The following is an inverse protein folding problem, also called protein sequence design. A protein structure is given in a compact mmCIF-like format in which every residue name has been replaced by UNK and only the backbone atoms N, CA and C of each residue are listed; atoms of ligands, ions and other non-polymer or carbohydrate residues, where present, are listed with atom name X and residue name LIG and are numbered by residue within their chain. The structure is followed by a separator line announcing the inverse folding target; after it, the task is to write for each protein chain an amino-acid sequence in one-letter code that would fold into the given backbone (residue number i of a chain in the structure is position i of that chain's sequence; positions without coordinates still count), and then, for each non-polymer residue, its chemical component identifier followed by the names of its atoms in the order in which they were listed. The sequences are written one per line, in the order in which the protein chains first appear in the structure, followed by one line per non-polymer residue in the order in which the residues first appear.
data_IF_883385989002
#
_entry.id   IF_883385989002
#
_cell.length_a   1.000
_cell.length_b   1.000
_cell.length_c   1.000
_cell.angle_alpha   90.00
_cell.angle_beta   90.00
_cell.angle_gamma   90.00
#
_symmetry.space_group_name_H-M   'P 1'
#
loop_
_entity.id
_entity.type
_entity.pdbx_description
1 polymer ?
#
# COMPACT_ATOMS: atom_id res chain seq x y z
N UNK A 1 -34.79 16.59 3.90
CA UNK A 1 -33.46 16.45 3.50
C UNK A 1 -33.11 14.89 3.89
N UNK A 2 -33.34 13.97 2.72
CA UNK A 2 -32.64 13.42 1.69
C UNK A 2 -30.97 13.28 2.66
N UNK A 3 -31.24 12.01 2.87
CA UNK A 3 -29.67 10.95 3.13
C UNK A 3 -29.58 10.32 2.13
N UNK A 4 -28.00 10.43 1.61
CA UNK A 4 -28.44 9.99 0.23
C UNK A 4 -27.32 8.52 0.73
N UNK A 5 -27.86 7.34 0.37
CA UNK A 5 -27.07 5.67 0.35
C UNK A 5 -26.22 5.62 -0.99
N UNK A 6 -25.20 6.28 -0.93
CA UNK A 6 -24.29 5.65 -2.02
C UNK A 6 -22.78 5.78 -1.69
N UNK A 7 -22.27 4.63 -0.20
CA UNK A 7 -21.27 4.27 -0.59
C UNK A 7 -21.31 3.15 -1.36
N UNK A 8 -20.51 3.47 -2.67
CA UNK A 8 -20.29 3.09 -3.42
C UNK A 8 -19.81 1.82 -3.23
N UNK A 9 -19.69 0.67 -3.64
CA UNK A 9 -19.60 -0.51 -3.83
C UNK A 9 -18.39 -0.46 -4.75
N UNK A 10 -16.81 -0.16 -4.61
CA UNK A 10 -15.99 -0.30 -5.20
C UNK A 10 -14.89 -1.23 -5.02
N UNK A 11 -15.33 -2.90 -4.81
CA UNK A 11 -14.52 -4.11 -4.45
C UNK A 11 -15.23 -5.51 -5.19
N UNK A 12 -15.06 -4.78 -6.35
CA UNK A 12 -15.35 -5.97 -7.22
C UNK A 12 -15.05 -5.92 -8.74
N UNK A 13 -13.75 -4.75 -9.09
CA UNK A 13 -12.80 -5.30 -10.34
C UNK A 13 -11.73 -5.33 -10.15
N UNK A 14 -11.06 -6.41 -9.51
CA UNK A 14 -9.46 -6.53 -9.60
C UNK A 14 -9.38 -7.72 -10.25
N UNK A 15 -10.50 -8.51 -10.21
CA UNK A 15 -10.26 -10.12 -11.14
C UNK A 15 -10.67 -10.42 -12.44
N UNK A 16 -10.68 -9.15 -13.37
CA UNK A 16 -10.87 -9.98 -14.55
C UNK A 16 -10.32 -9.69 -15.93
N UNK A 17 -9.10 -9.99 -16.18
CA UNK A 17 -8.43 -9.78 -17.00
C UNK A 17 -7.00 -9.95 -16.94
N UNK A 18 -6.68 -11.18 -17.92
CA UNK A 18 -5.16 -11.95 -18.08
C UNK A 18 -4.11 -10.96 -18.69
N UNK A 19 -2.64 -11.45 -18.62
CA UNK A 19 -1.61 -11.01 -18.98
C UNK A 19 -1.09 -9.69 -18.50
N UNK A 20 -2.08 -8.91 -18.09
CA UNK A 20 -1.38 -7.63 -18.17
C UNK A 20 -1.11 -6.96 -16.41
N UNK A 21 -0.81 -7.97 -15.58
CA UNK A 21 -0.53 -8.05 -14.18
C UNK A 21 0.50 -7.05 -13.50
N UNK A 22 1.80 -6.73 -14.14
CA UNK A 22 2.44 -6.52 -13.68
C UNK A 22 2.16 -4.95 -14.21
N UNK A 23 1.60 -4.43 -15.36
CA UNK A 23 1.53 -3.44 -15.65
C UNK A 23 0.18 -2.72 -14.85
N UNK A 24 -1.21 -3.03 -14.75
CA UNK A 24 -1.81 -3.12 -13.45
C UNK A 24 -1.39 -2.34 -12.45
N UNK A 25 -0.71 -3.52 -11.48
CA UNK A 25 0.45 -3.11 -10.84
C UNK A 25 1.03 -1.86 -10.30
N UNK A 26 2.15 -1.93 -11.27
CA UNK A 26 2.40 -0.67 -11.98
C UNK A 26 1.59 0.56 -11.77
N UNK A 27 0.51 0.60 -12.63
CA UNK A 27 -0.28 1.89 -12.96
C UNK A 27 -1.09 2.02 -11.55
N UNK A 28 -1.17 1.02 -10.49
CA UNK A 28 -1.98 0.85 -9.33
C UNK A 28 -0.96 1.88 -7.83
N UNK A 29 0.16 1.46 -8.81
CA UNK A 29 1.39 2.29 -7.51
C UNK A 29 1.78 2.93 -7.88
N UNK A 30 1.31 4.17 -8.85
CA UNK A 30 1.62 5.73 -9.44
C UNK A 30 0.39 6.37 -9.18
N UNK A 31 -0.66 5.90 -9.11
CA UNK A 31 -1.97 6.49 -8.81
C UNK A 31 -2.23 6.53 -7.27
N UNK A 32 -1.40 5.75 -6.39
CA UNK A 32 -1.29 5.73 -4.65
C UNK A 32 -0.16 6.74 -4.98
N UNK A 33 0.69 7.00 -5.15
CA UNK A 33 1.80 8.09 -5.63
C UNK A 33 1.66 9.42 -5.83
N UNK A 34 0.80 9.50 -6.11
CA UNK A 34 0.23 10.77 -6.82
C UNK A 34 -0.47 11.44 -5.70
N UNK A 35 -1.23 10.38 -4.76
CA UNK A 35 -1.87 10.68 -3.77
C UNK A 35 -1.00 10.59 -1.79
N UNK A 36 -0.24 10.42 -2.44
CA UNK A 36 0.87 10.55 -1.38
C UNK A 36 1.43 11.44 -0.54
N UNK A 37 2.18 11.47 0.23
CA UNK A 37 3.20 12.71 0.86
C UNK A 37 4.64 12.27 -0.15
N UNK A 38 5.41 13.12 -0.46
CA UNK A 38 6.33 13.30 -1.53
C UNK A 38 7.43 12.33 -0.83
N UNK A 39 7.62 11.84 0.14
CA UNK A 39 8.62 10.40 0.46
C UNK A 39 8.05 9.23 0.43
N UNK A 40 6.47 9.14 0.08
CA UNK A 40 5.67 8.11 0.18
C UNK A 40 5.71 7.85 -1.74
N UNK A 41 5.45 8.87 -2.16
CA UNK A 41 5.32 9.05 -3.73
C UNK A 41 6.43 8.78 -4.22
N UNK A 42 8.08 8.85 -3.78
CA UNK A 42 9.11 8.51 -4.73
C UNK A 42 9.36 7.34 -4.15
N UNK A 43 9.25 6.20 -3.32
CA UNK A 43 8.90 4.98 -3.26
C UNK A 43 7.82 4.19 -4.13
N UNK A 44 6.95 4.56 -3.69
CA UNK A 44 5.89 4.02 -5.17
C UNK A 44 6.13 4.00 -6.67
N UNK A 45 6.64 5.29 -6.78
CA UNK A 45 7.34 5.42 -8.09
C UNK A 45 8.38 4.68 -8.55
N UNK A 46 9.13 4.71 -7.47
CA UNK A 46 10.28 3.51 -7.94
C UNK A 46 9.95 2.26 -7.76
N UNK A 47 8.85 1.83 -7.26
CA UNK A 47 8.48 0.65 -7.50
C UNK A 47 7.12 0.19 -8.66
N UNK A 48 6.74 1.19 -9.01
CA UNK A 48 6.40 0.66 -10.40
C UNK A 48 7.37 0.71 -11.65
N UNK A 49 8.19 1.51 -12.05
CA UNK A 49 9.41 1.76 -12.88
C UNK A 49 9.78 0.04 -12.89
N UNK A 50 10.12 -0.53 -11.39
CA UNK A 50 10.70 -1.37 -11.33
C UNK A 50 9.79 -2.73 -11.76
N UNK A 51 8.79 -2.35 -11.71
CA UNK A 51 7.57 -3.35 -12.33
C UNK A 51 7.13 -3.23 -14.00
N UNK A 52 7.56 -1.99 -14.65
CA UNK A 52 7.10 -1.91 -15.99
C UNK A 52 8.75 -2.56 -16.25
N UNK A 53 9.80 -2.39 -16.10
CA UNK A 53 10.99 -2.77 -16.12
C UNK A 53 11.10 -4.57 -16.22
N UNK A 54 10.14 -4.75 -15.75
CA UNK A 54 9.67 -6.75 -16.06
C UNK A 54 10.70 -7.33 -14.93
N UNK A 55 10.82 -6.57 -13.38
CA UNK A 55 11.19 -7.63 -12.16
C UNK A 55 10.41 -8.98 -12.29
N UNK A 56 10.87 -10.19 -11.89
CA UNK A 56 10.20 -11.50 -11.43
C UNK A 56 9.56 -11.64 -10.85
N UNK A 57 9.14 -11.01 -9.26
CA UNK A 57 7.99 -10.67 -8.38
C UNK A 57 7.26 -9.18 -8.49
N UNK A 58 6.49 -9.35 -9.28
CA UNK A 58 6.14 -7.23 -8.73
C UNK A 58 5.18 -7.42 -8.51
N UNK A 59 4.09 -8.23 -7.95
CA UNK A 59 3.36 -8.17 -6.38
C UNK A 59 4.10 -8.53 -5.21
N UNK A 60 5.29 -8.36 -5.20
CA UNK A 60 6.20 -8.71 -4.30
C UNK A 60 6.58 -7.04 -3.94
N UNK A 61 6.98 -6.87 -4.81
CA UNK A 61 7.63 -5.52 -5.28
C UNK A 61 6.83 -4.39 -4.65
N UNK A 62 5.49 -4.57 -5.31
CA UNK A 62 4.27 -3.14 -4.83
C UNK A 62 3.90 -3.70 -3.16
N UNK A 63 4.12 -5.19 -2.69
CA UNK A 63 3.47 -4.93 -1.72
C UNK A 63 5.02 -4.11 -0.58
N UNK A 64 6.13 -4.53 -0.82
CA UNK A 64 7.23 -4.51 0.04
C UNK A 64 7.02 -2.37 -0.37
N UNK A 65 6.84 -1.90 -1.91
CA UNK A 65 6.30 -0.62 -1.95
C UNK A 65 5.58 0.14 -0.61
N UNK A 66 4.47 -0.20 -0.86
CA UNK A 66 3.09 0.33 0.05
C UNK A 66 3.63 0.09 1.69
N UNK A 67 4.64 -0.95 1.71
CA UNK A 67 4.86 -1.04 3.23
C UNK A 67 5.82 -0.06 3.75
N UNK A 68 6.61 0.32 2.51
CA UNK A 68 7.92 1.35 2.99
C UNK A 68 7.27 2.76 2.93
N UNK A 69 5.76 2.72 2.14
CA UNK A 69 5.48 4.28 1.73
C UNK A 69 4.90 4.55 2.85
N UNK A 70 4.09 3.68 3.59
CA UNK A 70 3.33 3.48 4.89
C UNK A 70 4.19 4.38 6.07
N UNK A 71 5.50 3.31 6.38
CA UNK A 71 6.39 3.95 6.26
C UNK A 71 6.78 5.74 6.70
N UNK A 72 7.28 5.96 5.22
CA UNK A 72 7.49 7.20 4.87
C UNK A 72 6.39 8.48 5.37
N UNK A 73 4.88 7.73 5.26
CA UNK A 73 3.90 8.48 5.38
C UNK A 73 4.16 8.90 6.88
N UNK A 74 4.17 7.87 8.13
CA UNK A 74 4.25 8.44 8.93
C UNK A 74 5.46 8.91 9.76
N UNK A 75 6.09 9.43 8.75
CA UNK A 75 7.08 10.96 9.40
C UNK A 75 8.76 10.00 10.23
N UNK A 76 8.99 8.60 10.06
CA UNK A 76 9.90 7.69 10.49
C UNK A 76 9.71 7.17 11.42
N UNK A 77 9.55 6.46 11.76
CA UNK A 77 9.77 5.13 12.57
C UNK A 77 9.44 3.82 11.93
N UNK A 78 10.46 2.83 12.05
CA UNK A 78 9.95 1.59 11.57
C UNK A 78 8.96 1.07 13.15
N UNK A 79 8.19 0.10 12.27
CA UNK A 79 7.16 -0.14 13.30
C UNK A 79 7.77 -1.03 14.41
N UNK A 80 7.93 -0.19 15.68
CA UNK A 80 8.49 -0.28 17.22
C UNK A 80 7.61 -2.03 16.80
N UNK A 81 8.12 -3.38 16.36
CA UNK A 81 7.57 -4.33 16.90
C UNK A 81 7.28 -4.33 18.19
N UNK A 82 5.38 -4.62 18.32
CA UNK A 82 4.90 -4.52 19.51
C UNK A 82 5.74 -5.34 20.56
N UNK A 83 6.57 -5.05 21.20
CA UNK A 83 7.29 -5.96 22.06
C UNK A 83 5.97 -6.62 23.12
N UNK A 84 5.18 -7.79 23.21
CA UNK A 84 4.33 -7.92 24.26
C UNK A 84 4.10 -7.16 25.36
N UNK A 85 2.53 -6.20 25.63
CA UNK A 85 2.39 -5.60 27.06
C UNK A 85 2.89 -6.88 27.92
N UNK A 86 4.09 -6.61 28.59
CA UNK A 86 4.33 -6.96 29.75
C UNK A 86 3.66 -6.08 30.82
N UNK A 87 1.88 -6.86 31.18
CA UNK A 87 0.94 -6.55 31.68
C UNK A 87 1.50 -6.80 33.42
N UNK A 88 1.95 -5.67 33.59
CA UNK A 88 2.11 -5.96 35.31
C UNK A 88 1.05 -6.20 36.31
N UNK A 89 0.01 -7.39 35.88
CA UNK A 89 -1.24 -8.08 36.65
C UNK A 89 -0.78 -7.60 38.41
N UNK A 90 -1.21 -6.16 38.68
CA UNK A 90 -0.91 -5.88 40.19
C UNK A 90 -2.27 -7.09 40.67
N UNK A 91 -2.54 -7.53 41.83
CA UNK A 91 -3.36 -8.51 41.87
C UNK A 91 -3.07 -9.42 43.10
N UNK A 92 -3.35 -9.13 44.46
CA UNK A 92 -3.51 -9.83 45.49
C UNK A 92 -2.65 -10.91 46.12
#
# INVERSE_FOLDING_TARGET
MKHAPYLIALIALAACGGDNRAENTADQLEEAAEQSTPAAEAVLENAADRIEAGVPNPDETAQQALNQAGNAQMGGSPPEVSQPVDDPGNGY
#
